data_IF_158081221448
#
_entry.id   IF_158081221448
#
_cell.length_a   1.000
_cell.length_b   1.000
_cell.length_c   1.000
_cell.angle_alpha   90.00
_cell.angle_beta   90.00
_cell.angle_gamma   90.00
#
_symmetry.space_group_name_H-M   'P 1'
#
loop_
_entity.id
_entity.type
_entity.pdbx_description
1 polymer ?
#
# COMPACT_ATOMS: atom_id res chain seq x y z
N UNK A 1 -15.83 0.35 7.64
CA UNK A 1 -16.30 0.26 6.40
C UNK A 1 -16.13 -1.19 7.15
N UNK A 2 -17.07 -1.79 6.31
CA UNK A 2 -16.92 -3.15 5.54
C UNK A 2 -16.10 -4.03 5.05
N UNK A 3 -15.99 -5.07 5.44
CA UNK A 3 -14.88 -6.00 4.15
C UNK A 3 -15.86 -5.96 2.77
N UNK A 4 -16.73 -6.12 2.53
CA UNK A 4 -17.29 -5.68 1.37
C UNK A 4 -16.96 -4.48 0.41
N UNK A 5 -16.70 -3.23 1.47
CA UNK A 5 -16.39 -2.12 0.95
C UNK A 5 -14.94 -1.43 0.70
N UNK A 6 -14.07 -2.63 1.43
CA UNK A 6 -12.88 -2.69 1.39
C UNK A 6 -12.27 -3.47 -0.29
N UNK A 7 -13.00 -4.70 -0.48
CA UNK A 7 -12.99 -5.24 -1.16
C UNK A 7 -13.32 -4.74 -2.56
N UNK A 8 -14.12 -4.20 -2.78
CA UNK A 8 -14.24 -2.64 -3.90
C UNK A 8 -13.87 -1.98 -3.77
N UNK A 9 -12.77 -1.22 -2.69
CA UNK A 9 -11.56 -0.42 -2.99
C UNK A 9 -10.21 -1.20 -3.68
N UNK A 10 -10.07 -2.36 -3.21
CA UNK A 10 -9.08 -3.02 -3.87
C UNK A 10 -9.06 -2.88 -5.36
N UNK A 11 -10.86 -3.79 -5.76
CA UNK A 11 -10.64 -3.61 -7.32
C UNK A 11 -10.46 -2.37 -7.78
N UNK A 12 -10.96 -1.57 -7.12
CA UNK A 12 -10.83 0.04 -7.54
C UNK A 12 -9.77 0.49 -7.95
N UNK A 13 -8.69 -0.10 -6.55
CA UNK A 13 -7.21 0.55 -6.62
C UNK A 13 -6.64 -0.45 -7.51
N UNK A 14 -6.77 -1.80 -8.23
CA UNK A 14 -6.27 -2.30 -8.92
C UNK A 14 -6.47 -1.83 -10.37
N UNK A 15 -7.94 -1.12 -10.59
CA UNK A 15 -8.35 -0.58 -12.04
C UNK A 15 -7.37 0.48 -12.33
N UNK A 16 -7.25 1.50 -10.88
CA UNK A 16 -6.50 2.37 -11.00
C UNK A 16 -5.02 2.43 -11.56
N UNK A 17 -4.56 0.99 -11.23
CA UNK A 17 -3.10 0.96 -11.42
C UNK A 17 -2.58 0.75 -12.61
N UNK A 18 -3.58 0.15 -12.92
CA UNK A 18 -3.53 -0.16 -14.75
C UNK A 18 -3.41 0.57 -15.51
N UNK A 19 -3.54 1.50 -15.13
CA UNK A 19 -3.71 3.03 -16.08
C UNK A 19 -2.45 3.93 -15.57
N UNK A 20 -1.99 4.82 -16.63
CA UNK A 20 -0.84 5.41 -16.53
C UNK A 20 -1.43 6.59 -16.25
N UNK A 21 -0.55 6.54 -14.39
CA UNK A 21 -1.11 7.77 -13.48
C UNK A 21 0.39 8.75 -13.38
N UNK A 22 1.00 8.46 -13.91
CA UNK A 22 2.13 9.62 -14.57
C UNK A 22 1.66 10.48 -15.67
N UNK A 23 2.33 11.63 -15.58
CA UNK A 23 2.50 12.57 -16.45
C UNK A 23 3.42 12.13 -17.27
N UNK A 24 2.87 11.91 -18.79
CA UNK A 24 3.80 11.74 -19.73
C UNK A 24 3.46 13.05 -21.04
N UNK A 25 5.03 13.95 -21.04
CA UNK A 25 4.86 14.80 -22.70
C UNK A 25 3.50 15.55 -23.08
N UNK A 26 3.66 16.82 -22.13
CA UNK A 26 2.64 17.38 -22.32
C UNK A 26 1.04 17.57 -21.87
N UNK A 27 0.77 16.39 -21.24
CA UNK A 27 -0.58 15.90 -20.15
C UNK A 27 -0.09 16.36 -18.77
N UNK A 28 -1.15 17.47 -18.41
CA UNK A 28 -1.26 18.12 -17.36
C UNK A 28 -1.89 16.90 -16.06
N UNK A 29 -2.57 15.89 -16.48
CA UNK A 29 -2.25 14.89 -15.15
C UNK A 29 -2.74 13.68 -16.29
N UNK A 30 -2.58 12.56 -15.26
CA UNK A 30 -2.80 11.25 -15.68
C UNK A 30 -4.53 11.45 -16.09
N UNK A 31 -4.85 11.19 -17.41
CA UNK A 31 -6.04 11.00 -17.49
C UNK A 31 -6.80 11.97 -17.29
N UNK A 32 -7.71 12.15 -17.95
CA UNK A 32 -9.19 13.40 -18.06
C UNK A 32 -9.87 13.55 -16.34
N UNK A 33 -9.65 12.72 -15.61
CA UNK A 33 -10.41 12.68 -14.69
C UNK A 33 -9.86 12.83 -13.52
N UNK A 34 -8.21 12.77 -13.70
CA UNK A 34 -7.06 12.82 -12.43
C UNK A 34 -6.92 12.02 -11.86
N UNK A 35 -6.95 10.42 -12.45
CA UNK A 35 -6.53 9.58 -12.28
C UNK A 35 -5.95 9.40 -10.78
N UNK A 36 -4.53 10.45 -11.11
CA UNK A 36 -3.17 9.98 -10.09
C UNK A 36 -4.31 10.92 -8.62
N UNK A 37 -4.86 11.90 -8.22
CA UNK A 37 -5.33 12.59 -7.97
C UNK A 37 -6.74 11.32 -7.25
N UNK A 38 -7.45 10.62 -7.37
CA UNK A 38 -8.36 9.69 -7.16
C UNK A 38 -7.70 8.39 -6.36
N UNK A 39 -6.58 8.17 -7.41
CA UNK A 39 -5.74 7.40 -6.15
C UNK A 39 -5.11 7.07 -5.13
N UNK A 40 -4.73 8.62 -5.30
CA UNK A 40 -3.51 9.21 -3.78
C UNK A 40 -5.18 9.19 -2.88
N UNK A 41 -6.02 9.79 -3.17
CA UNK A 41 -7.24 9.89 -1.90
C UNK A 41 -7.92 8.61 -1.61
N UNK A 42 -8.10 7.42 -2.69
CA UNK A 42 -8.82 6.20 -2.21
C UNK A 42 -7.91 5.07 -1.68
N UNK A 43 -6.35 5.35 -1.72
CA UNK A 43 -5.71 4.99 -1.55
C UNK A 43 -5.28 5.22 0.25
N UNK A 44 -5.60 6.37 0.08
CA UNK A 44 -5.74 6.82 1.87
C UNK A 44 -6.50 6.23 2.93
N UNK A 45 -7.89 5.97 1.96
CA UNK A 45 -9.08 5.57 2.51
C UNK A 45 -8.93 4.25 2.92
N UNK A 46 -8.68 3.55 1.98
CA UNK A 46 -8.22 1.85 2.41
C UNK A 46 -7.39 2.00 3.26
N UNK A 47 -6.19 2.65 3.38
CA UNK A 47 -4.94 2.13 4.05
C UNK A 47 -5.71 2.41 5.90
N UNK A 48 -6.38 3.16 6.03
CA UNK A 48 -6.59 3.92 7.07
C UNK A 48 -7.92 2.65 7.81
N UNK A 49 -8.41 2.12 7.11
CA UNK A 49 -9.91 1.39 7.16
C UNK A 49 -8.76 0.10 7.39
N UNK A 50 -7.87 -0.56 6.74
CA UNK A 50 -7.08 -1.39 7.01
C UNK A 50 -6.18 -1.39 7.66
N UNK A 51 -5.46 -0.03 8.43
CA UNK A 51 -5.05 -0.11 9.87
C UNK A 51 -5.88 -0.53 10.88
N UNK A 52 -7.12 0.10 10.43
CA UNK A 52 -8.02 -0.34 12.44
C UNK A 52 -8.55 -1.52 11.92
N UNK A 53 -8.19 -2.64 11.27
CA UNK A 53 -8.75 -4.13 11.28
C UNK A 53 -7.48 -4.77 11.33
N UNK A 54 -6.57 -4.23 11.09
CA UNK A 54 -5.44 -4.69 11.54
C UNK A 54 -4.82 -4.54 12.64
N UNK A 55 -5.76 -3.68 13.64
CA UNK A 55 -5.40 -2.99 15.03
C UNK A 55 -4.39 -2.50 15.02
N UNK A 56 -3.57 -1.70 14.25
CA UNK A 56 -2.72 -0.86 14.29
C UNK A 56 -2.72 -0.02 15.33
N UNK A 57 -1.41 0.48 16.10
CA UNK A 57 -1.65 1.83 17.15
C UNK A 57 -0.49 2.66 16.23
N UNK A 58 -0.54 4.04 16.89
CA UNK A 58 0.42 4.96 16.46
C UNK A 58 0.23 5.02 14.72
N UNK A 59 -1.08 5.25 14.22
CA UNK A 59 -1.00 5.36 12.56
C UNK A 59 -1.09 6.14 11.96
N UNK A 60 0.09 6.27 11.44
CA UNK A 60 0.07 7.38 9.78
C UNK A 60 -0.15 6.84 8.85
N UNK A 61 -0.86 7.59 7.90
CA UNK A 61 -1.08 7.25 6.50
C UNK A 61 -0.59 8.45 6.12
N UNK A 62 -0.26 8.52 4.47
CA UNK A 62 0.78 10.06 3.97
C UNK A 62 0.09 9.40 2.76
N UNK A 63 0.12 10.53 1.53
CA UNK A 63 -0.11 10.27 0.43
C UNK A 63 1.50 11.26 0.29
N UNK A 64 1.88 11.02 -0.99
CA UNK A 64 2.78 11.94 -1.90
C UNK A 64 2.80 11.60 -2.95
N UNK A 65 2.75 12.65 -3.82
CA UNK A 65 2.60 13.07 -5.46
C UNK A 65 3.61 12.56 -6.30
N UNK A 66 4.85 13.08 -5.49
CA UNK A 66 6.28 12.57 -6.51
C UNK A 66 6.02 13.51 -7.30
N UNK A 67 7.50 13.47 -8.33
CA UNK A 67 7.14 13.93 -9.42
C UNK A 67 6.09 13.45 -10.38
N UNK A 68 6.07 14.46 -11.46
CA UNK A 68 5.04 14.56 -12.67
C UNK A 68 4.87 13.19 -13.13
N UNK A 69 6.10 12.16 -13.57
CA UNK A 69 5.93 11.24 -14.42
C UNK A 69 5.58 10.01 -13.54
N UNK A 70 5.47 9.94 -11.89
CA UNK A 70 5.07 9.07 -11.56
C UNK A 70 3.88 8.37 -10.62
N UNK A 71 3.29 7.82 -10.41
CA UNK A 71 1.94 7.56 -10.03
C UNK A 71 1.74 8.24 -8.61
N UNK A 72 2.96 8.73 -7.63
CA UNK A 72 2.93 8.93 -6.42
C UNK A 72 2.69 7.67 -5.78
N UNK A 73 2.62 7.84 -4.55
CA UNK A 73 2.43 6.54 -3.28
C UNK A 73 1.38 7.13 -1.87
N UNK A 74 1.13 6.14 -1.34
CA UNK A 74 0.13 5.94 -0.28
C UNK A 74 0.83 4.84 0.58
N UNK A 75 1.07 5.21 2.03
CA UNK A 75 1.95 4.83 2.57
C UNK A 75 1.14 4.79 3.83
N UNK A 76 1.60 3.64 5.17
CA UNK A 76 0.91 3.64 6.50
C UNK A 76 1.92 2.61 6.98
N UNK A 77 2.00 3.77 8.67
CA UNK A 77 2.80 3.12 9.20
C UNK A 77 2.09 2.87 10.54
N UNK A 78 2.04 1.92 11.41
CA UNK A 78 1.50 1.54 12.38
C UNK A 78 2.02 0.74 13.18
N UNK A 79 2.27 0.44 14.19
CA UNK A 79 2.41 -0.78 15.52
C UNK A 79 1.42 -1.50 15.98
N UNK A 80 1.76 -2.92 16.37
CA UNK A 80 0.89 -3.77 17.27
C UNK A 80 2.16 -3.88 18.82
N UNK A 81 2.10 -4.09 19.45
CA UNK A 81 2.89 -4.31 21.05
C UNK A 81 4.06 -5.38 20.47
N UNK A 82 4.18 -6.09 19.92
CA UNK A 82 5.33 -6.81 19.63
C UNK A 82 6.53 -5.95 18.43
N UNK A 83 5.54 -5.55 17.48
CA UNK A 83 6.90 -5.02 16.00
C UNK A 83 5.48 -4.39 14.96
N UNK A 84 5.77 -3.82 14.48
CA UNK A 84 5.05 -2.89 13.41
C UNK A 84 5.08 -3.64 11.69
N UNK A 85 3.92 -2.32 11.31
CA UNK A 85 4.30 -3.04 9.96
C UNK A 85 4.15 -1.26 8.84
N UNK A 86 5.03 -1.48 7.76
CA UNK A 86 4.88 -0.71 7.33
C UNK A 86 4.33 -1.15 5.69
N UNK A 87 3.59 -0.32 4.75
CA UNK A 87 2.74 -0.82 3.44
C UNK A 87 2.50 0.73 2.40
N UNK A 88 3.14 0.60 1.50
CA UNK A 88 3.65 1.17 0.30
C UNK A 88 2.63 0.83 -0.98
N UNK A 89 1.86 1.91 -1.20
CA UNK A 89 0.45 1.50 -2.65
C UNK A 89 1.15 2.54 -3.40
N UNK A 90 1.66 2.10 -5.04
CA UNK A 90 2.26 2.92 -5.65
C UNK A 90 2.48 1.92 -7.13
N UNK A 91 2.33 3.03 -8.12
CA UNK A 91 2.70 1.91 -9.56
C UNK A 91 4.24 1.96 -9.85
N UNK A 92 4.44 0.41 -10.14
CA UNK A 92 6.04 0.69 -10.23
C UNK A 92 6.33 0.61 -11.50
N UNK A 93 7.49 1.10 -11.84
CA UNK A 93 8.19 1.59 -13.26
C UNK A 93 7.89 0.16 -14.04
N UNK A 94 8.20 -1.22 -13.64
CA UNK A 94 8.50 -2.41 -14.18
C UNK A 94 7.43 -3.06 -13.21
N UNK A 95 6.80 -4.24 -14.42
CA UNK A 95 6.17 -5.03 -13.31
C UNK A 95 4.78 -4.38 -12.60
N UNK A 96 4.34 -5.67 -11.64
CA UNK A 96 3.11 -5.78 -11.07
C UNK A 96 2.67 -5.69 -9.87
N UNK A 97 3.84 -5.12 -8.84
CA UNK A 97 4.09 -5.21 -7.56
C UNK A 97 3.36 -3.92 -7.25
N UNK A 98 2.66 -3.98 -6.91
CA UNK A 98 1.71 -2.22 -6.54
C UNK A 98 1.81 -2.05 -5.15
N UNK A 99 1.52 -2.91 -4.32
CA UNK A 99 1.44 -3.24 -2.71
C UNK A 99 2.87 -3.50 -2.07
N UNK A 100 3.30 -3.01 -1.55
CA UNK A 100 4.83 -3.81 -0.67
C UNK A 100 4.43 -3.76 0.67
N UNK A 101 4.91 -4.40 1.56
CA UNK A 101 4.77 -4.26 2.99
C UNK A 101 5.79 -5.54 3.75
N UNK A 102 6.24 -4.81 4.94
CA UNK A 102 7.41 -5.21 5.35
C UNK A 102 7.32 -4.81 6.73
N UNK A 103 7.98 -5.22 7.65
CA UNK A 103 7.96 -5.47 9.42
C UNK A 103 8.51 -4.21 9.79
N UNK A 104 8.42 -3.34 10.55
CA UNK A 104 9.52 -2.44 11.20
C UNK A 104 9.09 -2.97 12.63
N UNK A 105 10.79 -2.75 13.45
CA UNK A 105 10.62 -2.27 14.66
C UNK A 105 10.43 -1.41 15.76
N UNK A 106 10.19 -0.05 14.99
CA UNK A 106 9.72 1.23 15.29
C UNK A 106 9.44 2.04 14.12
N UNK A 107 8.60 3.11 14.43
CA UNK A 107 7.67 4.30 13.62
C UNK A 107 9.13 4.68 12.88
N UNK A 108 10.42 4.85 13.24
CA UNK A 108 11.79 5.35 12.98
C UNK A 108 12.55 4.04 12.19
N UNK A 109 11.92 3.27 12.37
CA UNK A 109 12.76 2.12 11.10
C UNK A 109 12.91 2.17 10.17
N UNK A 110 13.93 3.05 9.52
CA UNK A 110 13.59 2.94 8.15
C UNK A 110 14.32 1.98 7.24
N UNK A 111 15.01 0.79 7.52
CA UNK A 111 15.38 0.02 6.77
C UNK A 111 14.68 -1.44 7.13
N UNK A 112 13.81 -1.49 7.97
CA UNK A 112 12.85 -2.41 8.03
C UNK A 112 13.22 -3.82 7.84
N UNK A 113 12.06 -4.64 7.49
CA UNK A 113 12.04 -6.16 7.06
C UNK A 113 11.89 -6.38 6.00
N UNK A 114 12.13 -7.53 5.47
CA UNK A 114 12.22 -7.63 3.75
C UNK A 114 10.94 -7.67 3.27
N UNK A 115 11.08 -6.60 2.28
CA UNK A 115 10.00 -6.26 1.30
C UNK A 115 9.31 -7.84 0.90
N UNK A 116 7.57 -7.71 1.10
CA UNK A 116 7.25 -8.42 0.53
C UNK A 116 6.33 -7.81 -0.17
N UNK A 117 5.77 -8.57 -1.21
CA UNK A 117 4.65 -7.51 -2.50
C UNK A 117 3.33 -8.65 -2.84
N UNK A 118 2.12 -7.88 -3.22
CA UNK A 118 1.00 -8.17 -3.09
C UNK A 118 0.86 -7.19 -4.72
N UNK A 119 0.53 -8.13 -5.73
CA UNK A 119 0.50 -7.89 -7.48
C UNK A 119 -0.89 -7.22 -7.60
N UNK A 120 -0.85 -6.38 -8.59
CA UNK A 120 -1.92 -6.06 -9.14
C UNK A 120 -3.32 -7.14 -9.24
N UNK A 121 -3.20 -8.00 -9.99
CA UNK A 121 -3.35 -9.06 -9.97
C UNK A 121 -3.86 -9.89 -8.94
N UNK A 122 -3.73 -10.10 -8.18
CA UNK A 122 -3.99 -10.56 -6.54
C UNK A 122 -4.58 -9.42 -5.66
N UNK A 123 -4.36 -7.68 -6.48
CA UNK A 123 -5.23 -6.88 -5.64
C UNK A 123 -6.91 -6.70 -6.62
N UNK A 124 -6.29 -7.53 -7.56
CA UNK A 124 -8.29 -7.55 -8.27
C UNK A 124 -8.91 -8.80 -7.89
N UNK A 125 -8.09 -9.68 -7.44
CA UNK A 125 -8.71 -11.17 -7.12
C UNK A 125 -9.09 -11.76 -5.90
N UNK A 126 -8.15 -11.11 -5.01
CA UNK A 126 -7.69 -12.18 -3.50
C UNK A 126 -9.28 -11.09 -2.66
N UNK A 127 -9.92 -12.00 -1.91
CA UNK A 127 -10.67 -11.43 -0.70
C UNK A 127 -9.69 -10.03 0.44
N UNK A 128 -10.78 -9.51 0.89
CA UNK A 128 -10.21 -8.41 1.78
C UNK A 128 -9.63 -9.34 2.83
N UNK A 129 -10.34 -10.62 3.45
CA UNK A 129 -9.93 -11.33 4.38
C UNK A 129 -8.52 -12.01 4.17
N UNK A 130 -8.48 -12.49 2.73
CA UNK A 130 -7.10 -12.89 2.36
C UNK A 130 -6.35 -12.12 2.40
N UNK A 131 -6.24 -10.69 2.15
CA UNK A 131 -5.32 -9.60 2.57
C UNK A 131 -5.13 -9.57 3.84
N UNK A 132 -6.15 -9.30 4.98
CA UNK A 132 -5.68 -9.49 6.33
C UNK A 132 -4.82 -10.10 6.67
N UNK A 133 -5.37 -11.35 6.42
CA UNK A 133 -4.63 -12.76 6.98
C UNK A 133 -3.30 -12.89 6.54
N UNK A 134 -2.86 -12.84 5.67
CA UNK A 134 -1.57 -12.25 4.73
C UNK A 134 -0.47 -11.20 5.80
N UNK A 135 -1.09 -10.30 6.10
CA UNK A 135 -0.64 -8.67 6.57
C UNK A 135 -0.41 -9.30 7.67
N UNK A 136 -1.69 -9.59 8.98
CA UNK A 136 -1.40 -10.64 10.15
C UNK A 136 -0.19 -11.87 10.25
N UNK A 137 0.38 -12.40 9.40
CA UNK A 137 1.00 -13.09 9.62
C UNK A 137 2.25 -12.36 9.84
N UNK A 138 2.52 -11.22 9.47
CA UNK A 138 3.89 -10.16 9.99
C UNK A 138 3.94 -10.00 10.87
N UNK A 139 2.85 -10.07 12.24
CA UNK A 139 2.56 -9.82 13.54
C UNK A 139 3.54 -10.77 14.34
N UNK A 140 2.69 -12.16 13.65
CA UNK A 140 3.24 -13.50 14.38
C UNK A 140 4.77 -13.97 13.72
N UNK A 141 5.15 -13.18 12.98
CA UNK A 141 6.11 -13.97 12.36
C UNK A 141 7.15 -12.86 11.74
N UNK A 142 7.19 -11.65 12.55
CA UNK A 142 8.46 -10.29 11.96
C UNK A 142 9.28 -11.03 11.07
N UNK A 143 9.50 -10.51 9.85
CA UNK A 143 11.32 -10.50 8.78
C UNK A 143 11.44 -9.78 8.61
N UNK A 144 12.44 -9.56 9.89
CA UNK A 144 13.73 -8.66 9.34
C UNK A 144 15.10 -9.43 8.84
N UNK A 145 15.51 -7.81 8.20
CA UNK A 145 17.07 -8.50 7.14
C UNK A 145 17.58 -9.48 8.11
N UNK A 146 18.69 -10.31 7.58
CA UNK A 146 19.64 -11.17 9.15
C UNK A 146 20.63 -10.21 8.41
N UNK A 147 21.73 -9.58 9.59
CA UNK A 147 22.63 -9.52 9.56
C UNK A 147 23.54 -10.16 9.45
N UNK A 148 24.10 -10.29 8.27
CA UNK A 148 25.17 -11.24 8.45
C UNK A 148 26.38 -11.62 9.27
N UNK A 149 26.75 -12.36 10.22
CA UNK A 149 27.09 -12.59 11.22
C UNK A 149 29.03 -11.62 10.94
#
# INVERSE_FOLDING_TARGET
MSFKSQEQNMRRLAALLSRNLGYIWGERESGPNGDKKVFLNLGKTFLRALAKDLGLRDVKVISNAGGIAVSGECYLYGMWEECGLFICLEQPCIGQDVLLYRSIRSLKDHKGGYNNYVSRSELAAMSYEQLLNRLLTMRKEPRYEQRAA
#
